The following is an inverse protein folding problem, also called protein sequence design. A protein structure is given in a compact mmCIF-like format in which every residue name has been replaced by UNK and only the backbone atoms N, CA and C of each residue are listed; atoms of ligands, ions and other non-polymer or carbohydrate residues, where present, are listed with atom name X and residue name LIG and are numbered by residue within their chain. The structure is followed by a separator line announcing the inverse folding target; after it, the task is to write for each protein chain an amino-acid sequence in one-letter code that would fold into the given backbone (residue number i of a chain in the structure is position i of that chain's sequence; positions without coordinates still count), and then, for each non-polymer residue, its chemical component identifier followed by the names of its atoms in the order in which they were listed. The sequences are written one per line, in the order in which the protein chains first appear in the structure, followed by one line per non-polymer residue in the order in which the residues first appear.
data_IF_161126803471
#
_entry.id   IF_161126803471
#
_cell.length_a   1.000
_cell.length_b   1.000
_cell.length_c   1.000
_cell.angle_alpha   90.00
_cell.angle_beta   90.00
_cell.angle_gamma   90.00
#
_symmetry.space_group_name_H-M   'P 1'
#
loop_
_entity.id
_entity.type
_entity.pdbx_description
1 polymer ?
#
# COMPACT_ATOMS: atom_id res chain seq x y z
N UNK A 1 5.00 -16.73 20.47
CA UNK A 1 4.39 -16.42 18.95
C UNK A 1 4.82 -14.68 19.08
N UNK A 2 5.76 -14.17 18.21
CA UNK A 2 6.34 -13.30 17.97
C UNK A 2 6.03 -12.52 16.90
N UNK A 3 5.06 -11.36 17.60
CA UNK A 3 4.28 -10.81 16.70
C UNK A 3 5.16 -9.49 16.12
N UNK A 4 5.65 -9.95 15.07
CA UNK A 4 6.49 -9.38 13.87
C UNK A 4 5.40 -8.39 13.27
N UNK A 5 6.02 -7.00 13.69
CA UNK A 5 5.81 -5.45 13.27
C UNK A 5 5.82 -5.52 11.65
N UNK A 6 4.64 -5.45 11.18
CA UNK A 6 4.60 -5.24 9.70
C UNK A 6 5.30 -3.39 9.10
N UNK A 7 5.87 -3.56 8.01
CA UNK A 7 6.04 -4.62 6.58
C UNK A 7 7.66 -4.69 7.08
N UNK A 8 8.27 -3.92 7.93
CA UNK A 8 9.99 -3.76 7.66
C UNK A 8 10.73 -5.12 7.82
N UNK A 9 10.25 -5.87 8.26
CA UNK A 9 11.66 -7.36 8.43
C UNK A 9 12.60 -6.57 9.14
N UNK A 10 12.55 -6.17 10.18
CA UNK A 10 13.46 -5.29 10.86
C UNK A 10 14.11 -6.64 11.50
N UNK A 11 15.64 -6.79 11.34
CA UNK A 11 15.85 -8.06 11.64
C UNK A 11 16.32 -8.01 12.74
N UNK A 12 16.37 -9.22 13.23
CA UNK A 12 15.76 -9.73 15.07
C UNK A 12 17.18 -8.73 15.45
N UNK A 13 16.96 -8.06 16.82
CA UNK A 13 18.17 -7.62 17.23
C UNK A 13 18.12 -6.05 16.85
N UNK A 14 17.39 -6.00 15.55
CA UNK A 14 17.94 -4.27 15.19
C UNK A 14 16.23 -3.71 16.19
N UNK A 15 16.55 -2.70 16.58
CA UNK A 15 15.51 -1.46 17.10
C UNK A 15 15.24 -0.62 16.28
N UNK A 16 14.23 0.07 15.65
CA UNK A 16 14.27 1.62 15.62
C UNK A 16 13.27 2.34 16.27
N UNK A 17 13.78 3.50 16.40
CA UNK A 17 13.18 4.83 16.80
C UNK A 17 11.21 5.00 16.12
N UNK A 18 10.63 5.46 17.16
CA UNK A 18 9.06 6.09 16.81
C UNK A 18 9.82 6.53 15.25
N UNK A 19 10.55 7.42 15.24
CA UNK A 19 10.68 8.74 14.45
C UNK A 19 11.07 7.42 13.03
N UNK A 20 12.10 6.54 13.09
CA UNK A 20 12.69 6.03 11.93
C UNK A 20 11.37 5.20 11.19
N UNK A 21 10.34 4.55 12.23
CA UNK A 21 9.14 4.05 11.52
C UNK A 21 8.28 4.51 11.28
N UNK A 22 8.04 6.24 11.53
CA UNK A 22 6.96 6.87 10.96
C UNK A 22 7.90 7.26 9.79
N UNK A 23 9.16 7.51 9.18
CA UNK A 23 9.57 7.76 8.26
C UNK A 23 9.84 6.93 7.16
N UNK A 24 9.68 5.07 7.51
CA UNK A 24 9.82 4.14 6.57
C UNK A 24 8.34 4.60 6.48
N UNK A 25 6.98 4.35 7.30
CA UNK A 25 5.95 4.33 6.47
C UNK A 25 5.33 5.12 5.76
N UNK A 26 5.96 6.35 5.91
CA UNK A 26 5.77 7.62 4.88
C UNK A 26 6.43 7.62 3.40
N UNK A 27 7.93 6.59 3.69
CA UNK A 27 8.46 6.37 2.40
C UNK A 27 7.26 5.36 1.67
N UNK A 28 6.81 4.47 2.49
CA UNK A 28 6.26 2.91 1.82
C UNK A 28 4.36 3.67 1.05
N UNK A 29 3.91 4.68 2.06
CA UNK A 29 2.67 5.01 1.65
C UNK A 29 3.09 5.95 0.38
N UNK A 30 4.13 6.45 0.05
CA UNK A 30 4.42 7.43 -1.15
C UNK A 30 4.44 6.21 -1.97
N UNK A 31 5.42 4.78 -1.95
CA UNK A 31 5.02 3.95 -3.36
C UNK A 31 4.08 3.15 -3.32
N UNK A 32 3.02 2.95 -2.43
CA UNK A 32 1.95 2.53 -2.43
C UNK A 32 1.11 3.07 -3.36
N UNK A 33 1.16 4.83 -2.89
CA UNK A 33 0.48 5.19 -4.04
C UNK A 33 0.84 5.49 -5.61
N UNK A 34 2.25 5.52 -5.68
CA UNK A 34 2.72 5.62 -6.68
C UNK A 34 2.12 4.05 -7.72
N UNK A 35 2.36 3.08 -6.91
CA UNK A 35 2.17 1.40 -7.55
C UNK A 35 0.59 1.60 -7.94
N UNK A 36 -0.32 2.41 -7.06
CA UNK A 36 -2.02 2.59 -7.40
C UNK A 36 -2.18 2.97 -8.68
N UNK A 37 -1.63 4.21 -8.89
CA UNK A 37 -2.03 4.61 -9.77
C UNK A 37 -1.54 4.67 -10.96
N UNK A 38 -0.08 3.94 -10.70
CA UNK A 38 0.50 3.17 -12.78
C UNK A 38 -0.52 1.94 -12.67
N UNK A 39 -0.92 1.51 -12.09
CA UNK A 39 -1.93 0.25 -11.85
C UNK A 39 -3.24 0.49 -12.61
N UNK A 40 -3.71 1.74 -11.73
CA UNK A 40 -5.49 2.18 -12.14
C UNK A 40 -5.31 3.67 -12.14
N UNK A 41 -4.80 3.92 -13.42
CA UNK A 41 -4.83 5.88 -13.32
C UNK A 41 -6.58 6.17 -13.16
N UNK A 42 -7.28 5.64 -13.08
CA UNK A 42 -8.37 6.05 -12.99
C UNK A 42 -8.66 6.91 -11.27
N UNK A 43 -7.90 6.20 -10.19
CA UNK A 43 -7.84 6.39 -9.01
C UNK A 43 -6.75 8.31 -8.94
N UNK A 44 -6.63 8.75 -9.99
CA UNK A 44 -6.23 9.86 -9.70
C UNK A 44 -6.90 10.69 -9.94
N UNK A 45 -8.56 10.40 -9.91
CA UNK A 45 -9.88 10.99 -9.99
C UNK A 45 -11.20 10.73 -9.33
N UNK A 46 -10.40 9.50 -8.80
CA UNK A 46 -11.56 8.98 -7.58
C UNK A 46 -11.91 9.03 -6.54
N UNK A 47 -11.36 10.44 -6.05
CA UNK A 47 -11.26 10.89 -4.93
C UNK A 47 -10.52 10.28 -3.98
N UNK A 48 -9.81 11.11 -2.62
CA UNK A 48 -9.20 10.03 -1.83
C UNK A 48 -9.82 8.86 -0.93
N UNK A 49 -10.72 8.96 -0.65
CA UNK A 49 -11.14 7.94 0.04
C UNK A 49 -11.35 6.56 -1.08
N UNK A 50 -11.34 6.80 -1.98
CA UNK A 50 -10.99 5.25 -3.20
C UNK A 50 -9.61 5.22 -3.50
N UNK A 51 -9.00 6.29 -3.52
CA UNK A 51 -7.69 5.77 -3.51
C UNK A 51 -6.48 5.45 -1.89
N UNK A 52 -7.16 6.15 -0.96
CA UNK A 52 -7.00 5.03 0.04
C UNK A 52 -7.27 3.79 0.83
N UNK A 53 -8.29 3.32 -0.02
CA UNK A 53 -9.18 2.28 0.53
C UNK A 53 -8.12 1.20 -0.28
N UNK A 54 -7.48 1.54 -1.66
CA UNK A 54 -6.55 0.54 -3.14
C UNK A 54 -5.70 0.59 -2.47
N UNK A 55 -4.64 1.79 -1.67
CA UNK A 55 -3.30 1.37 -0.97
C UNK A 55 -3.45 0.96 0.44
N UNK A 56 -4.49 0.97 1.14
CA UNK A 56 -4.51 -0.01 2.25
C UNK A 56 -4.39 -1.50 1.82
N UNK A 57 -5.50 -1.96 0.77
CA UNK A 57 -5.51 -3.00 0.12
C UNK A 57 -3.30 -3.28 -0.31
N UNK A 58 -3.31 -2.82 -1.22
CA UNK A 58 -1.86 -2.76 -1.98
C UNK A 58 -1.09 -2.93 -0.87
N UNK A 59 -1.33 -2.23 0.21
CA UNK A 59 -0.26 -1.87 1.55
C UNK A 59 -0.22 -3.33 2.20
N UNK A 60 -1.45 -4.19 2.20
CA UNK A 60 -1.48 -5.04 3.47
C UNK A 60 -1.27 -6.37 2.05
N UNK A 61 -1.46 -6.51 1.04
CA UNK A 61 -1.54 -7.37 0.04
C UNK A 61 -0.59 -7.81 -0.97
N UNK A 62 0.05 -6.16 -1.36
CA UNK A 62 1.01 -6.09 -2.57
C UNK A 62 0.60 -5.45 -3.75
N UNK A 63 1.03 -5.08 -4.09
CA UNK A 63 0.56 -4.51 -6.04
C UNK A 63 0.31 -5.54 -6.43
N UNK A 64 1.24 -7.00 -6.51
CA UNK A 64 0.99 -8.30 -7.40
C UNK A 64 -0.03 -8.65 -7.27
N UNK A 65 -0.90 -8.68 -6.11
CA UNK A 65 -2.13 -9.18 -5.66
C UNK A 65 -3.04 -8.40 -6.39
N UNK A 66 -2.95 -7.18 -5.95
CA UNK A 66 -3.70 -6.03 -6.47
C UNK A 66 -4.19 -5.98 -8.00
N UNK A 67 -2.77 -5.90 -8.95
CA UNK A 67 -2.53 -5.97 -10.34
C UNK A 67 -3.90 -7.27 -11.18
N UNK A 68 -3.43 -8.44 -10.40
CA UNK A 68 -4.28 -9.76 -11.09
C UNK A 68 -5.77 -9.85 -10.29
N UNK A 69 -6.17 -8.74 -9.40
CA UNK A 69 -7.70 -9.03 -8.78
C UNK A 69 -8.65 -8.65 -9.58
N UNK A 70 -9.80 -9.25 -9.45
CA UNK A 70 -10.96 -9.16 -9.27
C UNK A 70 -11.36 -7.72 -9.38
N UNK A 71 -11.12 -6.89 -8.17
CA UNK A 71 -11.34 -5.63 -7.37
C UNK A 71 -10.56 -4.56 -8.54
N UNK A 72 -9.42 -5.00 -9.22
CA UNK A 72 -8.86 -4.02 -9.97
C UNK A 72 -9.86 -3.89 -10.94
N UNK A 73 -10.38 -4.98 -11.71
CA UNK A 73 -10.89 -4.82 -12.81
C UNK A 73 -12.33 -4.23 -12.68
N UNK A 74 -13.27 -4.16 -11.21
CA UNK A 74 -14.11 -3.37 -10.92
C UNK A 74 -13.58 -1.83 -10.25
N UNK A 75 -12.49 -1.64 -10.00
CA UNK A 75 -11.99 -0.12 -9.88
C UNK A 75 -11.87 0.17 -11.18
N UNK A 76 -11.14 -0.36 -12.07
CA UNK A 76 -11.03 0.29 -13.64
C UNK A 76 -12.56 0.28 -14.68
N UNK A 77 -13.14 -0.50 -14.24
CA UNK A 77 -14.97 -0.28 -14.74
C UNK A 77 -14.96 1.14 -14.13
N UNK A 78 -14.71 2.13 -15.61
CA UNK A 78 -15.85 3.62 -15.39
C UNK A 78 -17.30 2.98 -14.75
N UNK A 79 -17.97 3.97 -14.14
CA UNK A 79 -19.25 3.46 -14.23
C UNK A 79 -19.53 4.11 -15.22
#
# INVERSE_FOLDING_TARGET
MDYWLWPYWIAKGLAITEQQANTLLLQNISKTINQALAISPILAEAGENRLSAICDFIFNLGVGRYKYSTLRRCVDAEE
#
